data_IF_917964476617
#
_entry.id   IF_917964476617
#
_cell.length_a   1.000
_cell.length_b   1.000
_cell.length_c   1.000
_cell.angle_alpha   90.00
_cell.angle_beta   90.00
_cell.angle_gamma   90.00
#
_symmetry.space_group_name_H-M   'P 1'
#
loop_
_entity.id
_entity.type
_entity.pdbx_description
1 polymer ?
#
# COMPACT_ATOMS: atom_id res chain seq x y z
N UNK A 1 -7.47 15.18 29.54
CA UNK A 1 -6.99 14.32 28.32
C UNK A 1 -8.17 13.91 27.50
N UNK A 2 -8.73 13.80 26.22
CA UNK A 2 -9.74 12.51 25.63
C UNK A 2 -8.48 11.36 25.54
N UNK A 3 -8.82 10.54 25.32
CA UNK A 3 -8.47 9.60 25.06
C UNK A 3 -8.79 9.43 23.40
N UNK A 4 -7.91 8.94 22.51
CA UNK A 4 -8.13 9.01 20.91
C UNK A 4 -8.71 7.38 20.85
N UNK A 5 -9.66 7.25 19.90
CA UNK A 5 -10.29 5.75 19.57
C UNK A 5 -9.32 5.25 19.04
N UNK A 6 -9.11 4.16 19.27
CA UNK A 6 -8.35 2.82 18.60
C UNK A 6 -8.80 2.93 17.15
N UNK A 7 -7.24 2.96 16.48
CA UNK A 7 -6.64 3.79 15.12
C UNK A 7 -6.43 5.10 14.81
N UNK A 8 -7.21 5.69 15.77
CA UNK A 8 -6.44 7.59 15.38
C UNK A 8 -5.17 7.51 15.45
N UNK A 9 -4.37 8.10 14.50
CA UNK A 9 -3.07 8.55 14.52
C UNK A 9 -2.60 7.12 13.25
N UNK A 10 -3.22 5.99 13.32
CA UNK A 10 -2.93 5.34 12.17
C UNK A 10 -2.82 5.75 10.77
N UNK A 11 -1.54 5.72 10.10
CA UNK A 11 -1.55 5.76 9.02
C UNK A 11 -1.13 4.91 8.26
N UNK A 12 -1.75 4.53 7.11
CA UNK A 12 -2.03 3.43 5.95
C UNK A 12 -1.14 3.80 5.07
N UNK A 13 -0.72 2.87 4.28
CA UNK A 13 0.61 3.38 3.33
C UNK A 13 0.16 2.49 2.08
N UNK A 14 0.08 2.55 1.06
CA UNK A 14 -0.55 1.70 -0.48
C UNK A 14 1.05 1.39 -1.14
N UNK A 15 1.61 0.37 -1.25
CA UNK A 15 3.40 -0.34 -1.78
C UNK A 15 3.26 -1.26 -2.58
N UNK A 16 3.47 -0.74 -3.71
CA UNK A 16 3.38 -1.65 -4.94
C UNK A 16 4.92 -1.92 -5.68
N UNK A 17 5.39 -1.73 -4.64
CA UNK A 17 7.40 -2.03 -5.53
C UNK A 17 7.61 -0.56 -5.99
N UNK A 18 6.51 0.45 -6.22
CA UNK A 18 7.14 1.15 -7.03
C UNK A 18 7.74 2.81 -6.71
N UNK A 19 8.92 3.74 -7.46
CA UNK A 19 9.54 4.52 -6.58
C UNK A 19 8.23 5.53 -6.20
N UNK A 20 7.19 5.65 -6.51
CA UNK A 20 6.27 6.62 -6.13
C UNK A 20 5.80 5.88 -4.51
N UNK A 21 5.50 4.47 -4.52
CA UNK A 21 5.36 3.79 -3.27
C UNK A 21 6.34 4.28 -2.20
N UNK A 22 7.75 4.08 -3.04
CA UNK A 22 8.69 3.99 -1.77
C UNK A 22 8.91 5.08 -1.22
N UNK A 23 8.30 6.61 -1.42
CA UNK A 23 8.61 8.09 -1.40
C UNK A 23 7.46 8.19 -0.53
N UNK A 24 6.36 7.44 -1.01
CA UNK A 24 4.70 7.42 -0.54
C UNK A 24 5.11 6.76 1.20
N UNK A 25 6.32 5.60 1.52
CA UNK A 25 6.45 5.29 2.63
C UNK A 25 7.46 5.99 3.27
N UNK A 26 8.09 6.61 2.38
CA UNK A 26 9.13 7.91 3.53
C UNK A 26 8.16 8.59 3.95
N UNK A 27 7.10 9.49 3.27
CA UNK A 27 5.95 10.23 3.90
C UNK A 27 5.78 9.82 5.01
N UNK A 28 5.12 8.52 4.98
CA UNK A 28 4.24 7.71 5.88
C UNK A 28 4.96 8.36 7.30
N UNK A 29 5.90 7.26 7.38
CA UNK A 29 6.93 7.31 7.83
C UNK A 29 7.18 8.64 8.79
N UNK A 30 7.36 9.26 7.85
CA UNK A 30 7.31 11.35 8.85
C UNK A 30 6.44 11.93 9.34
N UNK A 31 5.44 11.11 8.50
CA UNK A 31 4.55 12.08 9.23
C UNK A 31 3.75 11.13 10.64
N UNK A 32 3.77 9.80 10.26
CA UNK A 32 3.88 9.24 11.88
C UNK A 32 4.74 9.84 13.06
N UNK A 33 6.09 9.51 12.66
CA UNK A 33 6.91 10.37 13.69
C UNK A 33 6.48 11.99 14.32
N UNK A 34 5.93 13.00 13.18
CA UNK A 34 5.35 13.69 13.75
C UNK A 34 3.79 13.64 14.54
N UNK A 35 3.07 13.27 14.37
CA UNK A 35 1.92 12.79 15.00
C UNK A 35 1.92 11.75 15.89
N UNK A 36 3.61 11.03 16.12
CA UNK A 36 3.32 10.13 17.42
C UNK A 36 2.13 9.11 17.08
N UNK A 37 2.24 8.95 15.47
CA UNK A 37 1.56 7.69 15.20
C UNK A 37 1.70 6.01 13.87
N UNK A 38 1.71 5.26 14.64
CA UNK A 38 2.10 4.66 13.55
C UNK A 38 2.08 4.05 11.88
N UNK A 39 2.58 3.67 11.29
CA UNK A 39 2.05 3.04 9.94
C UNK A 39 2.06 1.81 9.36
N UNK A 40 0.81 1.15 8.80
CA UNK A 40 0.59 -0.03 8.07
C UNK A 40 1.13 -0.08 6.58
N UNK A 41 1.70 -0.47 6.23
CA UNK A 41 2.28 -0.80 5.10
C UNK A 41 1.82 -1.93 4.59
N UNK A 42 0.52 -1.99 2.80
CA UNK A 42 -0.47 -2.09 2.52
C UNK A 42 0.02 -2.87 1.38
N UNK A 43 0.64 -4.05 1.13
CA UNK A 43 0.07 -4.07 -0.27
C UNK A 43 -1.25 -5.42 -0.72
N UNK A 44 -1.51 -5.70 -1.91
CA UNK A 44 -2.52 -6.12 -2.40
C UNK A 44 -2.34 -7.33 -3.55
N UNK A 45 -2.17 -8.74 -3.12
CA UNK A 45 -2.31 -9.67 -4.11
C UNK A 45 -3.39 -10.63 -4.68
N UNK A 46 -3.45 -10.96 -5.65
CA UNK A 46 -4.11 -11.83 -6.42
C UNK A 46 -3.95 -13.00 -7.10
N UNK A 47 -4.89 -13.89 -7.48
CA UNK A 47 -4.36 -14.95 -8.53
C UNK A 47 -4.16 -14.19 -9.63
N UNK A 48 -3.18 -14.93 -10.06
CA UNK A 48 -2.53 -14.77 -11.67
C UNK A 48 -4.07 -15.12 -12.60
N UNK A 49 -4.71 -14.11 -13.51
CA UNK A 49 -5.65 -14.64 -14.36
C UNK A 49 -5.13 -15.42 -15.51
N UNK A 50 -4.73 -16.76 -15.74
CA UNK A 50 -4.55 -17.38 -17.30
C UNK A 50 -5.75 -17.52 -18.09
N UNK A 51 -5.44 -17.10 -19.10
CA UNK A 51 -6.28 -17.11 -20.57
C UNK A 51 -5.72 -17.19 -21.19
N UNK A 52 -5.57 -18.35 -21.32
CA UNK A 52 -4.56 -19.22 -22.21
C UNK A 52 -5.52 -20.49 -23.17
N UNK A 53 -4.54 -21.29 -23.86
CA UNK A 53 -5.17 -22.63 -24.74
C UNK A 53 -5.83 -23.58 -23.99
N UNK A 54 -5.17 -23.44 -22.55
CA UNK A 54 -5.82 -24.34 -21.06
C UNK A 54 -6.74 -23.81 -20.85
N UNK A 55 -7.18 -22.91 -21.16
CA UNK A 55 -8.16 -21.78 -19.97
C UNK A 55 -7.82 -21.98 -18.40
N UNK A 56 -9.21 -21.17 -17.97
CA UNK A 56 -8.77 -20.90 -16.76
C UNK A 56 -8.59 -22.29 -15.25
N UNK A 57 -7.49 -22.39 -14.86
CA UNK A 57 -7.22 -23.15 -13.70
C UNK A 57 -7.17 -22.82 -12.72
N UNK A 58 -8.57 -23.64 -11.18
CA UNK A 58 -8.43 -23.18 -10.10
C UNK A 58 -6.88 -22.93 -9.55
N UNK A 59 -6.90 -22.23 -8.91
CA UNK A 59 -6.12 -21.98 -7.80
C UNK A 59 -5.61 -23.07 -6.54
N UNK A 60 -4.77 -23.67 -5.85
CA UNK A 60 -4.57 -24.71 -5.09
C UNK A 60 -4.76 -23.78 -3.54
N UNK A 61 -4.85 -24.32 -2.57
CA UNK A 61 -4.73 -23.52 -1.38
C UNK A 61 -2.74 -23.17 -1.51
N UNK A 62 -2.28 -24.15 -1.85
CA UNK A 62 -0.62 -23.96 -1.55
C UNK A 62 -0.11 -23.03 -2.30
N UNK A 63 -0.66 -22.51 -3.60
CA UNK A 63 -0.44 -21.33 -4.46
C UNK A 63 -0.59 -20.15 -4.06
N UNK A 64 -2.51 -20.14 -3.22
CA UNK A 64 -2.63 -18.94 -2.07
C UNK A 64 -1.50 -18.44 -0.93
N UNK A 65 -1.12 -19.82 -0.23
CA UNK A 65 -0.12 -19.71 0.93
C UNK A 65 1.37 -18.73 -0.03
N UNK A 66 1.85 -19.43 -1.50
CA UNK A 66 3.33 -18.93 -1.61
C UNK A 66 2.74 -17.59 -2.48
N UNK A 67 1.49 -17.28 -3.06
CA UNK A 67 1.09 -15.80 -3.22
C UNK A 67 1.36 -14.79 -2.28
N UNK A 68 0.88 -15.27 -0.88
CA UNK A 68 0.75 -14.15 0.00
C UNK A 68 2.25 -14.04 0.67
N UNK A 69 3.02 -15.21 0.92
CA UNK A 69 3.96 -14.90 1.36
C UNK A 69 4.68 -14.32 0.58
N UNK A 70 5.34 -14.36 -1.11
CA UNK A 70 6.10 -13.89 -1.82
C UNK A 70 5.57 -12.58 -1.78
N UNK A 71 4.51 -11.64 -1.91
CA UNK A 71 3.94 -10.65 -1.38
C UNK A 71 4.51 -9.66 -0.03
N UNK A 72 4.19 -10.36 0.63
CA UNK A 72 4.92 -10.29 2.18
C UNK A 72 6.42 -9.89 2.09
N UNK A 73 6.96 -11.28 1.57
CA UNK A 73 8.69 -10.24 1.13
C UNK A 73 8.99 -9.36 0.31
N UNK A 74 7.85 -9.41 -0.59
CA UNK A 74 8.21 -8.02 -1.57
C UNK A 74 7.90 -6.89 -0.61
N UNK A 75 6.92 -6.53 -0.09
CA UNK A 75 6.79 -5.90 0.46
C UNK A 75 7.83 -5.04 1.40
N UNK A 76 8.26 -6.35 2.55
CA UNK A 76 9.15 -6.15 3.53
C UNK A 76 10.33 -4.74 2.41
N UNK A 77 10.61 -5.74 1.72
CA UNK A 77 12.05 -5.52 0.86
C UNK A 77 11.90 -4.05 0.42
N UNK A 78 10.67 -4.27 0.11
CA UNK A 78 10.31 -2.21 -0.16
C UNK A 78 10.67 -1.39 0.79
N UNK A 79 9.95 -1.63 1.79
CA UNK A 79 9.98 -0.95 3.17
C UNK A 79 11.36 -0.76 3.11
N UNK A 80 12.16 -1.70 3.92
CA UNK A 80 13.16 -1.41 4.08
C UNK A 80 14.34 -0.41 2.81
N UNK A 81 14.23 -0.92 1.73
CA UNK A 81 14.28 0.12 0.91
C UNK A 81 13.94 1.50 1.01
N UNK A 82 13.15 1.59 1.23
CA UNK A 82 12.73 2.71 1.35
C UNK A 82 12.85 3.68 2.55
N UNK A 83 12.83 3.24 3.56
CA UNK A 83 12.98 4.10 4.96
C UNK A 83 14.09 2.99 6.39
N UNK A 84 15.05 2.01 5.61
CA UNK A 84 15.92 1.07 6.54
C UNK A 84 14.93 0.12 7.29
N UNK A 85 16.03 -0.58 8.33
CA UNK A 85 15.70 -1.16 8.97
C UNK A 85 14.97 -0.78 10.29
N UNK A 86 15.36 0.08 10.70
CA UNK A 86 15.08 0.70 11.52
C UNK A 86 14.38 2.45 11.82
N UNK A 87 13.46 2.14 10.84
CA UNK A 87 12.38 3.22 10.89
C UNK A 87 12.28 4.83 11.77
N UNK A 88 12.04 5.34 11.63
CA UNK A 88 11.44 6.60 12.69
C UNK A 88 10.27 6.23 13.52
N UNK A 89 9.43 5.74 13.02
CA UNK A 89 7.78 5.16 13.34
C UNK A 89 7.85 3.66 12.84
N UNK A 90 7.16 3.04 13.94
CA UNK A 90 6.58 1.67 13.83
C UNK A 90 5.76 1.40 12.38
N UNK A 91 6.26 0.55 11.49
CA UNK A 91 5.88 0.23 10.13
C UNK A 91 5.36 -1.63 10.60
N UNK A 92 4.28 -1.82 10.39
CA UNK A 92 3.92 -2.84 10.25
C UNK A 92 3.30 -3.33 8.56
N UNK A 93 3.34 -4.61 8.73
CA UNK A 93 3.78 -4.91 6.87
C UNK A 93 2.73 -5.72 7.38
N UNK A 94 1.64 -5.63 5.54
CA UNK A 94 0.67 -6.67 5.42
C UNK A 94 0.70 -6.76 4.20
N UNK A 95 0.04 -7.89 3.69
CA UNK A 95 -0.34 -8.68 2.42
C UNK A 95 -1.86 -9.28 2.32
N UNK A 96 -2.82 -8.09 1.66
CA UNK A 96 -3.90 -8.95 1.42
C UNK A 96 -4.94 -9.37 0.35
N UNK A 97 -5.46 -10.32 0.10
CA UNK A 97 -5.92 -10.80 -1.03
C UNK A 97 -7.20 -9.38 -1.64
N UNK A 98 -7.01 -9.46 -2.99
CA UNK A 98 -8.55 -8.15 -3.11
C UNK A 98 -7.11 -7.33 -4.47
N UNK A 99 -8.06 -6.50 -4.86
CA UNK A 99 -7.26 -5.87 -5.87
C UNK A 99 -6.97 -4.57 -5.22
N UNK A 100 -5.75 -3.60 -5.46
CA UNK A 100 -4.82 -2.97 -5.15
C UNK A 100 -5.76 -1.91 -4.40
N UNK A 101 -6.54 -1.47 -4.90
CA UNK A 101 -7.57 0.08 -4.62
C UNK A 101 -8.63 -0.70 -3.46
N UNK A 102 -8.92 -1.81 -3.56
CA UNK A 102 -10.35 -2.66 -2.79
C UNK A 102 -9.63 -2.74 -1.38
N UNK A 103 -8.06 -3.70 -1.58
CA UNK A 103 -7.44 -3.41 -0.17
C UNK A 103 -7.25 -2.20 0.61
N UNK A 104 -6.97 -1.14 0.11
CA UNK A 104 -6.15 0.23 0.72
C UNK A 104 -7.67 0.79 1.01
N UNK A 105 -8.67 1.02 -0.03
CA UNK A 105 -10.06 1.37 0.99
C UNK A 105 -10.34 0.68 1.96
N UNK A 106 -10.04 -0.59 1.82
CA UNK A 106 -10.81 -1.35 3.12
C UNK A 106 -10.26 -1.01 4.54
N UNK A 107 -8.41 -1.37 4.23
CA UNK A 107 -7.39 -0.63 5.02
C UNK A 107 -7.84 0.61 5.46
N UNK A 108 -8.07 1.89 5.18
CA UNK A 108 -8.39 3.12 5.26
C UNK A 108 -9.08 3.33 6.06
N UNK A 109 -10.33 2.40 6.39
CA UNK A 109 -11.39 2.47 7.03
C UNK A 109 -11.00 2.49 8.82
N UNK A 110 -10.72 3.98 9.68
CA UNK A 110 -10.54 4.59 10.89
C UNK A 110 -9.10 4.90 10.76
N UNK A 111 -8.49 5.14 9.88
CA UNK A 111 -7.40 5.27 9.76
C UNK A 111 -7.11 6.81 9.74
N UNK A 112 -6.22 7.52 9.92
CA UNK A 112 -5.98 9.07 10.22
C UNK A 112 -5.42 9.11 8.74
N UNK A 113 -5.13 8.96 7.94
CA UNK A 113 -4.94 9.20 7.04
C UNK A 113 -3.98 7.73 5.48
N UNK A 114 -4.65 8.05 4.31
CA UNK A 114 -3.63 6.85 3.46
C UNK A 114 -2.99 7.54 2.40
N UNK A 115 -1.98 7.29 2.34
CA UNK A 115 -0.65 7.77 1.62
C UNK A 115 -0.57 6.41 0.49
N UNK A 116 -0.39 7.43 -0.54
CA UNK A 116 -0.07 6.63 -1.76
C UNK A 116 0.41 7.40 -3.08
N UNK A 117 1.65 6.51 -3.51
CA UNK A 117 2.30 6.87 -4.69
C UNK A 117 1.27 7.67 -5.88
N UNK A 118 1.93 8.79 -6.58
CA UNK A 118 0.58 8.89 -7.65
C UNK A 118 0.75 8.09 -9.00
N UNK A 119 1.65 7.10 -9.03
CA UNK A 119 1.34 6.29 -10.16
C UNK A 119 2.13 4.93 -9.62
N UNK A 120 1.42 3.49 -10.06
CA UNK A 120 1.88 2.53 -9.73
C UNK A 120 2.87 1.74 -10.83
N UNK A 121 3.02 0.21 -10.73
CA UNK A 121 4.28 -0.44 -11.61
C UNK A 121 3.15 -0.30 -13.36
N UNK A 122 3.96 -0.32 -14.10
CA UNK A 122 3.07 -0.06 -15.46
C UNK A 122 2.23 0.88 -15.78
N UNK A 123 2.25 1.88 -14.95
CA UNK A 123 1.61 3.20 -15.95
C UNK A 123 1.94 4.08 -16.72
N UNK A 124 0.96 4.35 -17.42
CA UNK A 124 1.26 5.39 -19.05
C UNK A 124 2.48 6.64 -18.42
N UNK A 125 3.62 6.57 -19.38
CA UNK A 125 4.31 7.88 -18.90
C UNK A 125 3.15 8.71 -19.47
N UNK A 126 2.81 10.22 -18.87
CA UNK A 126 1.78 11.37 -19.15
C UNK A 126 1.01 11.20 -17.88
N UNK A 127 0.17 9.98 -17.26
CA UNK A 127 -0.68 10.19 -16.17
C UNK A 127 -0.50 11.01 -15.22
N UNK A 128 -1.15 11.76 -15.26
CA UNK A 128 -0.98 12.81 -13.32
C UNK A 128 -0.98 11.28 -12.17
N UNK A 129 -2.11 10.91 -12.05
CA UNK A 129 -2.48 10.10 -11.59
C UNK A 129 -3.02 8.60 -11.82
N UNK A 130 -1.99 7.59 -11.32
CA UNK A 130 -2.49 6.05 -11.71
C UNK A 130 -3.57 5.92 -11.09
N UNK A 131 -4.68 4.55 -11.57
CA UNK A 131 -5.55 3.95 -11.39
C UNK A 131 -6.56 3.51 -9.95
N UNK A 132 -4.93 3.14 -9.14
CA UNK A 132 -5.41 3.14 -7.81
C UNK A 132 -5.20 4.69 -6.84
N UNK A 133 -4.24 5.39 -7.11
CA UNK A 133 -4.45 6.88 -6.92
C UNK A 133 -5.75 7.43 -7.38
N UNK A 134 -6.07 7.23 -8.06
CA UNK A 134 -7.57 8.14 -8.68
C UNK A 134 -8.62 7.13 -7.94
N UNK A 135 -8.74 6.23 -7.75
CA UNK A 135 -10.12 5.07 -6.79
C UNK A 135 -9.90 5.58 -5.24
N UNK A 136 -8.51 5.83 -4.98
CA UNK A 136 -8.24 6.38 -3.11
C UNK A 136 -8.79 7.40 -2.84
N UNK A 137 -7.99 8.31 -4.13
CA UNK A 137 -8.88 10.17 -3.93
C UNK A 137 -10.54 9.97 -3.93
N UNK A 138 -10.85 8.98 -4.84
CA UNK A 138 -12.66 9.53 -4.87
C UNK A 138 -13.07 8.77 -3.84
N UNK A 139 -12.83 7.74 -3.31
CA UNK A 139 -13.53 6.62 -2.53
C UNK A 139 -13.10 6.45 -1.05
N UNK A 140 -11.83 7.22 -0.79
CA UNK A 140 -10.97 6.86 0.55
C UNK A 140 -11.93 7.43 1.98
N UNK A 141 -12.16 6.82 3.05
CA UNK A 141 -12.98 6.96 3.65
C UNK A 141 -12.21 8.20 5.02
N UNK A 142 -10.94 8.78 4.43
CA UNK A 142 -10.51 9.52 5.21
C UNK A 142 -9.39 10.29 4.38
N UNK A 143 -8.83 11.27 4.84
CA UNK A 143 -7.77 11.67 3.90
C UNK A 143 -6.40 11.42 3.54
N UNK A 144 -6.50 11.62 2.17
CA UNK A 144 -5.63 11.04 1.11
C UNK A 144 -4.30 12.01 0.76
N UNK A 145 -3.06 11.16 0.69
CA UNK A 145 -1.67 11.77 0.59
C UNK A 145 -1.59 11.38 -0.63
N UNK A 146 -1.31 11.80 -1.73
CA UNK A 146 -0.92 11.30 -3.20
C UNK A 146 1.08 11.99 -3.25
N UNK A 147 1.86 11.00 -3.19
CA UNK A 147 3.26 11.26 -2.67
C UNK A 147 3.66 10.85 -4.58
N UNK A 148 4.32 12.53 -4.98
CA UNK A 148 4.72 11.59 -6.62
C UNK A 148 5.94 11.43 -6.25
N UNK A 149 6.64 10.04 -7.54
CA UNK A 149 7.93 9.84 -7.72
C UNK A 149 8.80 10.75 -7.91
N UNK A 150 10.30 10.55 -7.43
CA UNK A 150 11.24 10.86 -7.39
C UNK A 150 11.59 12.40 -8.86
N UNK A 151 11.33 11.13 -9.89
CA UNK A 151 11.26 11.73 -11.02
C UNK A 151 10.17 12.73 -11.68
N UNK A 152 9.47 13.03 -10.81
CA UNK A 152 8.29 14.24 -11.21
C UNK A 152 7.83 14.30 -12.24
#
# INVERSE_FOLDING_TARGET
>A
MVDQPEGTGRIVVGVDGSDSSKQAVRWAVRQAEVTHGGVEAVTAWEFPQFHGALGWLPPSSSDEGALKARALQELTRTVEEAVGPRPAAQVRTEARYGTPAGVLLHAAEGAALLVVGSRGLGGFAGLLLGSVAQHCVQHAPCPVLVVRGEEG
#
